data_IF_528621282515
#
_entry.id   IF_528621282515
#
_cell.length_a   1.000
_cell.length_b   1.000
_cell.length_c   1.000
_cell.angle_alpha   90.00
_cell.angle_beta   90.00
_cell.angle_gamma   90.00
#
_symmetry.space_group_name_H-M   'P 1'
#
loop_
_entity.id
_entity.type
_entity.pdbx_description
1 polymer ?
#
# COMPACT_ATOMS: atom_id res chain seq x y z
N UNK A 1 -14.33 15.11 11.56
CA UNK A 1 -15.39 15.60 12.20
C UNK A 1 -14.54 17.49 11.73
N UNK A 2 -15.90 18.08 10.94
CA UNK A 2 -15.70 19.22 10.94
C UNK A 2 -16.87 20.44 11.77
N UNK A 3 -16.53 21.58 12.23
CA UNK A 3 -16.57 22.74 12.92
C UNK A 3 -17.78 23.15 11.79
N UNK A 4 -19.08 23.40 11.94
CA UNK A 4 -20.02 23.93 11.61
C UNK A 4 -20.67 25.16 12.09
N UNK A 5 -21.17 26.40 10.99
CA UNK A 5 -21.23 27.92 11.27
C UNK A 5 -21.80 27.90 12.53
N UNK A 6 -22.64 27.14 12.66
CA UNK A 6 -23.78 27.57 14.46
C UNK A 6 -22.91 26.14 15.64
N UNK A 7 -21.56 26.21 15.65
CA UNK A 7 -21.15 25.68 16.57
C UNK A 7 -20.93 23.89 17.04
N UNK A 8 -22.32 23.57 15.78
CA UNK A 8 -22.06 21.66 16.10
C UNK A 8 -20.49 20.93 15.04
N UNK A 9 -20.78 20.27 15.11
CA UNK A 9 -19.49 19.33 14.77
C UNK A 9 -20.07 17.90 13.62
N UNK A 10 -19.85 18.14 12.70
CA UNK A 10 -20.29 16.94 11.27
C UNK A 10 -19.56 16.20 11.48
N UNK A 11 -19.47 14.75 11.72
CA UNK A 11 -18.77 13.70 11.35
C UNK A 11 -18.74 13.15 9.70
N UNK A 12 -17.65 13.12 8.71
CA UNK A 12 -17.86 12.10 7.40
C UNK A 12 -18.07 10.30 7.91
N UNK A 13 -17.85 10.13 8.71
CA UNK A 13 -17.76 8.81 9.05
C UNK A 13 -17.70 8.32 10.86
N UNK A 14 -17.47 7.41 11.20
CA UNK A 14 -17.77 6.38 12.13
C UNK A 14 -17.23 5.39 12.37
N UNK A 15 -16.70 4.39 13.56
CA UNK A 15 -16.20 3.18 13.34
C UNK A 15 -16.12 2.40 14.71
N UNK A 16 -16.92 1.46 14.92
CA UNK A 16 -17.08 0.33 15.93
C UNK A 16 -15.73 -0.63 15.99
N UNK A 17 -14.98 -0.73 16.84
CA UNK A 17 -13.88 -1.92 17.31
C UNK A 17 -14.61 -2.87 18.69
N UNK A 18 -14.42 -4.27 18.45
CA UNK A 18 -14.83 -4.95 19.41
C UNK A 18 -13.36 -5.49 19.75
N UNK A 19 -12.93 -4.76 20.77
CA UNK A 19 -11.47 -5.31 21.66
C UNK A 19 -11.26 -6.73 22.07
N UNK A 20 -12.57 -7.61 22.24
CA UNK A 20 -12.84 -8.83 22.73
C UNK A 20 -13.28 -9.68 21.89
N UNK A 21 -12.93 -9.67 20.39
CA UNK A 21 -12.93 -10.25 19.12
C UNK A 21 -12.01 -10.10 18.23
N UNK A 22 -11.95 -11.35 17.69
CA UNK A 22 -11.15 -11.39 15.97
C UNK A 22 -11.33 -11.33 15.51
N UNK A 23 -13.04 -10.91 14.98
CA UNK A 23 -13.68 -11.27 13.96
C UNK A 23 -13.18 -10.52 12.93
N UNK A 24 -12.62 -10.64 11.85
CA UNK A 24 -12.79 -9.33 10.82
C UNK A 24 -14.06 -8.57 10.46
N UNK A 25 -14.09 -7.39 10.34
CA UNK A 25 -15.07 -6.87 9.42
C UNK A 25 -15.57 -7.40 7.86
N UNK A 26 -16.70 -7.35 7.62
CA UNK A 26 -17.03 -8.09 6.72
C UNK A 26 -16.62 -6.97 5.15
N UNK A 27 -16.09 -7.78 4.46
CA UNK A 27 -15.20 -7.21 3.05
C UNK A 27 -16.03 -7.46 2.20
N UNK A 28 -16.18 -6.11 1.15
CA UNK A 28 -16.95 -5.97 0.02
C UNK A 28 -18.41 -5.70 0.55
N UNK A 29 -18.62 -5.70 1.34
CA UNK A 29 -20.15 -5.33 1.77
C UNK A 29 -20.69 -3.75 1.60
N UNK A 30 -21.71 -3.15 1.47
CA UNK A 30 -22.57 -1.81 1.08
C UNK A 30 -22.07 -1.49 2.61
N UNK A 31 -21.94 -0.01 2.86
CA UNK A 31 -22.09 0.10 4.07
C UNK A 31 -20.70 0.06 5.26
N UNK A 32 -19.66 -0.59 4.27
CA UNK A 32 -18.40 -1.23 5.53
C UNK A 32 -16.92 -0.95 4.27
N UNK A 33 -16.64 0.59 4.90
CA UNK A 33 -15.44 0.78 4.07
C UNK A 33 -14.15 0.73 5.38
N UNK A 34 -12.60 1.25 4.86
CA UNK A 34 -12.00 1.11 5.54
C UNK A 34 -11.09 2.50 5.11
N UNK A 35 -10.00 2.82 6.39
CA UNK A 35 -9.21 3.95 5.80
C UNK A 35 -8.28 3.58 5.30
N UNK A 36 -7.85 2.62 4.65
CA UNK A 36 -6.99 2.18 3.16
C UNK A 36 -8.34 1.50 2.49
N UNK A 37 -8.29 2.03 0.97
CA UNK A 37 -8.92 1.77 0.06
C UNK A 37 -8.80 -0.28 0.13
N UNK A 38 -8.01 -0.55 0.25
CA UNK A 38 -8.05 -1.91 -0.26
C UNK A 38 -8.28 -2.42 1.31
N UNK A 39 -8.44 -1.64 2.50
CA UNK A 39 -8.75 -2.48 3.95
C UNK A 39 -7.58 -3.36 4.57
N UNK A 40 -6.30 -3.12 4.05
CA UNK A 40 -4.91 -3.46 4.21
C UNK A 40 -4.98 -3.23 5.96
N UNK A 41 -4.30 -3.40 6.84
CA UNK A 41 -3.67 -2.69 8.02
C UNK A 41 -2.95 -1.86 7.70
N UNK A 42 -2.86 -0.20 7.82
CA UNK A 42 -1.89 0.82 7.16
C UNK A 42 -0.47 0.35 7.72
N UNK A 43 -0.42 -0.08 9.22
CA UNK A 43 0.98 0.22 9.81
C UNK A 43 2.23 -0.66 8.86
N UNK A 44 1.47 -2.14 9.52
CA UNK A 44 2.37 -3.19 8.28
C UNK A 44 3.22 -3.03 7.42
N UNK A 45 2.45 -2.04 6.39
CA UNK A 45 3.05 -1.74 4.78
C UNK A 45 3.82 -0.81 4.65
N UNK A 46 4.12 0.27 5.83
CA UNK A 46 4.97 0.79 5.76
C UNK A 46 6.43 1.19 5.75
N UNK A 47 7.17 1.71 5.54
CA UNK A 47 8.47 1.67 5.28
C UNK A 47 9.16 2.19 6.64
N UNK A 48 9.93 1.62 7.34
CA UNK A 48 10.21 2.40 8.94
C UNK A 48 11.44 3.02 8.83
N UNK A 49 12.28 3.90 9.42
CA UNK A 49 13.06 4.06 9.03
C UNK A 49 14.34 3.22 10.00
N UNK A 50 14.24 3.04 11.34
CA UNK A 50 14.87 2.23 11.71
C UNK A 50 14.99 0.79 11.01
N UNK A 51 14.31 0.38 10.58
CA UNK A 51 14.36 -1.23 9.57
C UNK A 51 15.41 -0.80 8.49
N UNK A 52 15.08 0.64 7.54
CA UNK A 52 15.71 0.56 6.55
C UNK A 52 16.78 1.11 6.30
N UNK A 53 17.64 1.77 7.93
CA UNK A 53 18.84 2.30 8.48
C UNK A 53 19.91 0.94 9.07
N UNK A 54 18.87 0.02 8.98
CA UNK A 54 19.70 -1.07 9.82
C UNK A 54 19.71 -1.88 8.46
N UNK A 55 19.67 -2.02 7.66
CA UNK A 55 19.68 -2.59 5.86
C UNK A 55 18.55 -3.35 5.86
N UNK A 56 17.55 -3.69 6.27
CA UNK A 56 16.68 -4.70 6.11
C UNK A 56 15.45 -4.47 6.49
N UNK A 57 14.65 -4.19 5.61
CA UNK A 57 13.12 -4.16 6.16
C UNK A 57 12.56 -5.68 5.65
N UNK A 58 12.00 -6.18 6.77
CA UNK A 58 11.81 -7.70 6.51
C UNK A 58 10.54 -8.21 6.31
N UNK A 59 9.33 -7.02 5.54
CA UNK A 59 7.97 -7.33 4.85
C UNK A 59 7.46 -6.72 3.75
N UNK A 60 6.30 -6.95 3.37
CA UNK A 60 5.71 -6.66 2.30
C UNK A 60 5.44 -5.07 2.61
N UNK A 61 6.12 -4.04 1.41
CA UNK A 61 5.65 -2.59 1.43
C UNK A 61 3.93 -2.46 0.98
N UNK A 62 3.55 -0.66 0.98
CA UNK A 62 2.37 -0.75 0.43
C UNK A 62 2.57 0.18 -0.66
N UNK A 63 1.90 0.32 -1.73
CA UNK A 63 1.86 1.51 -2.76
C UNK A 63 0.71 1.59 -3.42
N UNK A 64 0.40 2.77 -4.18
CA UNK A 64 -1.06 3.34 -4.60
C UNK A 64 -0.92 3.43 -6.63
N UNK A 65 -1.66 3.47 -6.66
CA UNK A 65 -2.00 2.90 -8.39
C UNK A 65 -3.03 4.38 -8.46
N UNK A 66 -2.85 4.94 -9.87
CA UNK A 66 -4.13 6.26 -9.90
C UNK A 66 -5.21 5.70 -10.05
N UNK A 67 -5.61 4.24 -10.82
CA UNK A 67 -7.07 3.42 -11.32
C UNK A 67 -6.55 2.41 -10.60
N UNK A 68 -7.57 1.69 -10.21
CA UNK A 68 -7.94 0.22 -9.46
C UNK A 68 -9.12 -0.31 -10.27
N UNK A 69 -9.37 -1.92 -10.36
CA UNK A 69 -10.34 -2.14 -10.79
C UNK A 69 -11.38 -2.16 -9.38
N UNK A 70 -12.88 -2.61 -9.97
CA UNK A 70 -13.69 -2.63 -8.60
C UNK A 70 -14.12 -4.26 -8.59
N UNK A 71 -12.44 -4.33 -7.97
CA UNK A 71 -12.54 -6.12 -7.24
C UNK A 71 -11.25 -6.01 -6.53
N UNK A 72 -11.27 -7.00 -5.74
CA UNK A 72 -9.87 -6.97 -4.84
C UNK A 72 -9.03 -8.23 -4.63
N UNK A 73 -7.90 -9.01 -4.09
CA UNK A 73 -7.34 -9.97 -4.06
C UNK A 73 -6.82 -9.87 -2.58
N UNK A 74 -7.60 -10.91 -1.81
CA UNK A 74 -6.66 -11.37 -0.45
C UNK A 74 -5.60 -11.21 -0.01
N UNK A 75 -5.05 -10.65 0.80
CA UNK A 75 -5.78 -9.74 1.91
C UNK A 75 -6.55 -9.03 2.20
N UNK A 76 -6.57 -8.17 1.02
CA UNK A 76 -7.32 -7.21 0.58
C UNK A 76 -8.77 -7.32 1.17
N UNK A 77 -9.70 -6.65 0.97
CA UNK A 77 -11.25 -6.72 1.84
C UNK A 77 -12.06 -5.94 0.93
N UNK A 78 -11.84 -4.93 0.49
CA UNK A 78 -12.20 -3.87 0.13
C UNK A 78 -11.86 -2.91 -1.46
N UNK A 79 -12.79 -2.70 -2.54
CA UNK A 79 -12.30 -1.67 -3.41
C UNK A 79 -12.42 -0.37 -3.36
N UNK A 80 -11.91 0.45 -4.22
CA UNK A 80 -12.43 1.96 -4.29
C UNK A 80 -12.88 2.39 -5.50
N UNK A 81 -13.76 1.98 -6.56
CA UNK A 81 -13.47 1.72 -8.04
C UNK A 81 -15.11 1.31 -8.37
N UNK A 82 -15.41 2.29 -9.44
CA UNK A 82 -16.75 1.62 -10.06
C UNK A 82 -16.19 0.97 -11.31
N UNK A 83 -15.10 0.71 -12.12
CA UNK A 83 -14.87 0.68 -13.26
C UNK A 83 -14.42 -1.12 -13.35
N UNK A 84 -14.77 -1.78 -13.76
CA UNK A 84 -14.68 -3.02 -14.18
C UNK A 84 -13.80 -3.50 -14.97
N UNK A 85 -12.71 -2.84 -15.49
CA UNK A 85 -12.11 -3.28 -16.67
C UNK A 85 -11.12 -4.34 -15.91
N UNK A 86 -10.57 -5.43 -16.99
CA UNK A 86 -9.55 -6.18 -16.38
C UNK A 86 -8.19 -6.06 -16.52
N UNK A 87 -8.01 -4.76 -17.30
CA UNK A 87 -7.30 -4.04 -17.34
C UNK A 87 -6.14 -3.10 -16.20
N UNK A 88 -7.20 -3.20 -15.32
CA UNK A 88 -6.41 -2.10 -13.99
C UNK A 88 -6.05 -3.20 -13.13
N UNK A 89 -5.92 -2.62 -11.79
CA UNK A 89 -4.80 -3.89 -10.62
C UNK A 89 -6.35 -3.61 -10.02
N UNK A 90 -6.80 -4.66 -9.31
CA UNK A 90 -7.14 -4.65 -8.13
C UNK A 90 -6.55 -4.82 -7.03
N UNK A 91 -7.39 -3.94 -5.92
CA UNK A 91 -6.63 -3.87 -4.85
C UNK A 91 -5.75 -4.93 -4.12
N UNK A 92 -5.19 -5.15 -3.84
CA UNK A 92 -4.45 -6.23 -3.06
C UNK A 92 -3.80 -6.80 -4.09
N UNK A 93 -3.70 -6.20 -4.96
CA UNK A 93 -2.37 -6.95 -5.94
C UNK A 93 -0.89 -7.06 -5.58
N UNK A 94 -0.49 -7.98 -5.02
CA UNK A 94 0.98 -7.95 -5.38
C UNK A 94 2.02 -8.04 -6.19
N UNK A 95 3.27 -6.92 -6.29
CA UNK A 95 4.09 -7.21 -7.55
C UNK A 95 5.53 -7.05 -6.69
N UNK A 96 6.36 -7.57 -7.09
CA UNK A 96 7.96 -7.64 -6.67
C UNK A 96 9.10 -7.61 -7.56
N UNK A 97 9.61 -6.99 -7.22
CA UNK A 97 10.66 -6.45 -7.97
C UNK A 97 11.23 -7.89 -8.91
N UNK A 98 11.74 -7.82 -10.37
CA UNK A 98 12.48 -8.99 -10.79
C UNK A 98 13.62 -9.46 -10.18
N UNK A 99 13.44 -11.05 -10.71
CA UNK A 99 14.84 -11.28 -9.73
C UNK A 99 16.03 -10.83 -10.49
N UNK A 100 15.73 -10.75 -11.75
CA UNK A 100 16.84 -9.89 -12.39
C UNK A 100 17.51 -8.41 -12.31
N UNK A 101 16.58 -7.93 -11.39
CA UNK A 101 16.78 -6.50 -11.24
C UNK A 101 18.07 -6.37 -10.63
N UNK A 102 19.10 -5.52 -10.54
CA UNK A 102 20.32 -5.41 -10.11
C UNK A 102 20.10 -4.18 -9.15
N UNK A 103 20.10 -4.59 -7.59
CA UNK A 103 19.95 -3.25 -6.69
C UNK A 103 21.41 -2.49 -7.04
N UNK A 104 21.46 -0.94 -7.62
CA UNK A 104 22.83 -0.85 -7.75
C UNK A 104 23.54 -0.30 -6.02
N UNK A 105 25.33 -0.68 -6.26
CA UNK A 105 25.55 -0.78 -4.83
C UNK A 105 25.68 1.03 -4.60
N UNK A 106 25.73 1.65 -4.96
CA UNK A 106 26.16 2.92 -4.81
C UNK A 106 25.07 3.57 -4.14
N UNK A 107 23.73 3.35 -3.86
CA UNK A 107 22.57 3.58 -3.35
C UNK A 107 22.65 3.47 -1.76
N UNK A 108 21.67 4.51 -1.17
CA UNK A 108 21.87 4.56 0.28
C UNK A 108 21.50 3.35 1.01
N UNK A 109 22.00 3.39 2.13
CA UNK A 109 21.46 1.92 2.68
C UNK A 109 20.02 1.49 2.75
N UNK A 110 19.11 2.54 3.37
CA UNK A 110 17.65 2.66 3.24
C UNK A 110 17.01 2.36 1.89
N UNK A 111 17.58 3.32 0.67
CA UNK A 111 16.94 2.70 -1.29
C UNK A 111 17.17 1.00 -1.29
N UNK A 112 18.87 0.93 -0.50
CA UNK A 112 18.84 -0.67 -1.14
C UNK A 112 18.16 -1.75 0.10
N UNK A 113 17.97 -0.98 0.93
CA UNK A 113 16.78 -1.97 2.04
C UNK A 113 15.41 -1.93 2.01
N UNK A 114 14.56 -0.61 0.93
CA UNK A 114 13.44 -0.75 0.56
C UNK A 114 13.52 -1.87 -1.21
N UNK A 115 14.63 -1.65 -1.68
CA UNK A 115 14.41 -2.43 -2.34
C UNK A 115 14.33 -3.65 -2.54
N UNK A 116 15.70 -4.30 -1.51
CA UNK A 116 15.55 -5.49 -1.12
C UNK A 116 14.29 -6.14 -0.73
N UNK A 117 13.48 -5.28 0.07
CA UNK A 117 12.08 -5.52 0.48
C UNK A 117 11.34 -5.54 -0.44
N UNK A 118 11.03 -5.24 -1.66
CA UNK A 118 10.67 -4.62 -2.92
C UNK A 118 10.37 -6.44 -3.84
N UNK A 119 11.90 -6.42 -3.88
CA UNK A 119 12.39 -8.13 -4.21
C UNK A 119 11.97 -9.08 -3.35
N UNK A 120 12.60 -9.22 -1.84
CA UNK A 120 12.08 -10.30 -1.40
C UNK A 120 10.56 -10.46 -0.96
N UNK A 121 9.70 -9.55 -0.46
CA UNK A 121 8.42 -9.94 0.15
C UNK A 121 7.40 -8.56 -0.53
N UNK A 122 8.13 -8.12 -1.98
CA UNK A 122 7.00 -7.41 -2.71
C UNK A 122 6.31 -6.36 -1.89
N UNK A 123 4.97 -5.93 -3.11
CA UNK A 123 4.38 -4.45 -2.61
C UNK A 123 2.77 -4.65 -3.17
N UNK A 124 2.31 -4.16 -2.34
CA UNK A 124 0.92 -4.42 -2.65
C UNK A 124 0.28 -3.68 -2.37
N UNK A 125 -1.07 -3.11 -4.06
CA UNK A 125 -1.73 -2.09 -4.23
C UNK A 125 -2.60 -1.85 -3.17
N UNK A 126 -2.42 -0.64 -2.14
CA UNK A 126 -3.10 -0.63 -1.11
C UNK A 126 -4.45 1.26 -1.10
N UNK A 127 -3.95 1.73 -2.48
CA UNK A 127 -4.54 3.05 -2.65
C UNK A 127 -4.82 3.53 -3.75
N UNK A 128 -6.02 3.98 -4.36
CA UNK A 128 -5.90 4.84 -5.27
C UNK A 128 -5.07 6.47 -5.07
N UNK A 129 -3.74 6.93 -6.03
CA UNK A 129 -2.94 7.52 -5.64
C UNK A 129 -2.09 7.73 -7.01
N UNK A 130 -1.37 8.75 -6.14
CA UNK A 130 0.15 8.47 -7.61
C UNK A 130 0.83 7.36 -7.76
N UNK A 131 0.46 7.04 -9.35
CA UNK A 131 1.48 5.77 -9.46
C UNK A 131 2.80 5.67 -8.65
N UNK A 132 3.10 4.34 -8.29
CA UNK A 132 4.29 3.89 -7.55
C UNK A 132 4.83 4.73 -6.26
N UNK A 133 3.58 5.11 -5.58
CA UNK A 133 4.06 5.77 -4.79
C UNK A 133 4.06 5.47 -3.26
N UNK A 134 5.22 4.64 -2.75
CA UNK A 134 5.52 3.52 -1.18
C UNK A 134 5.65 5.29 -0.41
N UNK A 135 4.53 4.25 0.29
CA UNK A 135 4.39 5.18 2.16
C UNK A 135 5.24 4.69 3.33
N UNK A 136 5.77 5.27 3.70
CA UNK A 136 6.76 5.59 4.89
C UNK A 136 6.31 5.73 5.76
N UNK A 137 6.35 5.00 7.64
CA UNK A 137 5.99 6.07 8.61
C UNK A 137 6.96 7.21 8.66
N UNK A 138 6.32 8.61 9.31
CA UNK A 138 6.56 9.84 9.15
C UNK A 138 7.83 9.39 10.22
N UNK A 139 8.93 9.65 9.93
CA UNK A 139 10.53 10.48 10.43
C UNK A 139 11.33 11.41 10.09
N UNK A 140 11.71 12.05 10.99
CA UNK A 140 12.38 13.58 10.37
C UNK A 140 14.12 12.85 9.73
N UNK A 141 13.94 11.95 10.14
CA UNK A 141 15.94 11.05 9.75
C UNK A 141 15.37 10.75 7.69
N UNK A 142 14.27 10.30 7.58
CA UNK A 142 14.32 10.94 6.10
C UNK A 142 15.41 11.48 5.22
N UNK A 143 16.04 11.30 4.93
CA UNK A 143 16.47 11.93 3.29
C UNK A 143 15.59 11.58 2.20
N UNK A 144 14.38 12.46 1.86
CA UNK A 144 13.32 12.08 0.87
C UNK A 144 14.05 12.59 -0.76
N UNK A 145 14.53 13.78 -0.24
CA UNK A 145 15.45 14.21 -1.75
C UNK A 145 16.50 13.07 -2.23
N UNK A 146 16.88 12.56 -1.43
CA UNK A 146 17.96 11.37 -2.23
C UNK A 146 16.79 10.09 -2.24
N UNK A 147 16.09 9.34 -1.63
CA UNK A 147 15.21 8.69 -1.85
C UNK A 147 14.23 8.45 -3.11
N UNK A 148 13.80 9.56 -3.69
CA UNK A 148 13.01 10.28 -4.16
C UNK A 148 14.07 9.84 -5.80
N UNK A 149 15.48 10.75 -5.49
CA UNK A 149 16.16 10.17 -7.13
C UNK A 149 17.00 9.26 -7.08
N UNK A 150 16.93 8.39 -5.98
CA UNK A 150 17.60 7.13 -6.15
C UNK A 150 16.79 5.84 -6.73
N UNK A 151 15.15 5.89 -5.65
CA UNK A 151 14.33 4.90 -6.40
C UNK A 151 13.12 5.22 -7.36
N UNK A 152 13.44 6.78 -7.68
CA UNK A 152 12.85 7.57 -9.04
C UNK A 152 13.53 6.47 -10.11
N UNK A 153 14.69 5.66 -10.48
CA UNK A 153 15.07 5.10 -11.16
C UNK A 153 14.42 3.55 -11.49
N UNK A 154 14.00 3.50 -10.75
CA UNK A 154 13.29 1.98 -10.92
C UNK A 154 11.78 2.34 -11.68
N UNK A 155 11.86 0.90 -12.87
CA UNK A 155 10.65 1.58 -13.54
C UNK A 155 9.78 0.48 -13.25
N UNK A 156 8.27 0.58 -13.73
CA UNK A 156 7.42 -0.53 -13.35
C UNK A 156 7.45 -1.67 -14.28
N UNK A 157 8.59 -1.37 -15.38
CA UNK A 157 9.04 -2.66 -16.12
C UNK A 157 9.83 -3.53 -15.38
N UNK A 158 10.48 -3.35 -14.09
CA UNK A 158 11.57 -3.93 -13.29
C UNK A 158 10.94 -4.99 -12.39
N UNK A 159 9.35 -4.67 -11.98
CA UNK A 159 8.20 -5.74 -11.81
C UNK A 159 7.79 -7.01 -12.52
N UNK A 160 7.42 -7.45 -11.15
CA UNK A 160 6.25 -8.77 -12.19
C UNK A 160 5.26 -8.72 -11.36
N UNK A 161 4.01 -9.24 -11.59
CA UNK A 161 2.74 -9.38 -10.93
C UNK A 161 3.28 -10.72 -10.17
N UNK A 162 2.98 -10.63 -8.95
CA UNK A 162 2.65 -12.05 -8.39
C UNK A 162 1.14 -13.11 -8.37
N UNK A 163 1.45 -14.36 -8.89
CA UNK A 163 0.17 -15.01 -9.56
C UNK A 163 -0.80 -14.48 -8.04
N UNK A 164 -1.89 -14.00 -8.67
CA UNK A 164 -3.17 -13.80 -7.99
C UNK A 164 -4.03 -15.06 -7.73
N UNK A 165 -4.21 -15.17 -6.50
CA UNK A 165 -5.21 -16.37 -6.24
C UNK A 165 -6.43 -16.05 -5.31
N UNK A 166 -7.77 -16.19 -5.71
CA UNK A 166 -8.99 -15.72 -4.86
C UNK A 166 -9.50 -14.13 -5.20
N UNK A 167 -9.44 -13.60 -6.70
CA UNK A 167 -10.07 -12.66 -6.91
C UNK A 167 -11.52 -12.40 -6.98
N UNK A 168 -11.90 -11.38 -5.74
CA UNK A 168 -13.33 -10.98 -5.46
C UNK A 168 -14.12 -9.50 -6.47
N UNK A 169 -14.89 -10.20 -7.09
CA UNK A 169 -15.79 -9.21 -7.65
C UNK A 169 -17.28 -9.10 -7.01
N UNK A 170 -17.58 -8.15 -7.43
CA UNK A 170 -19.13 -7.76 -6.74
C UNK A 170 -19.75 -8.84 -7.44
#
# INVERSE_FOLDING_TARGET
AYPQANGTWQASGGALFHLDSNNVRPGGQPGWTSTDAAGLPIFPGLARYDEAASGAIRHALRFTVSRTRRAYVPPATHWASSDTSANLPPMGMRVRLKSSFVIPEGFSTESRAILQAMKTYGMLVADNGSNWYVSGAPDARWNNDLLVAELGNVKGSDFEVVRMDGLVTP
#
